data_IF_134438045519
#
_entry.id   IF_134438045519
#
_cell.length_a   1.000
_cell.length_b   1.000
_cell.length_c   1.000
_cell.angle_alpha   90.00
_cell.angle_beta   90.00
_cell.angle_gamma   90.00
#
_symmetry.space_group_name_H-M   'P 1'
#
loop_
_entity.id
_entity.type
_entity.pdbx_description
1 polymer ?
#
# COMPACT_ATOMS: atom_id res chain seq x y z
N UNK A 1 13.77 14.34 -25.41
CA UNK A 1 14.90 14.02 -25.56
C UNK A 1 15.49 15.51 -26.81
N UNK A 2 14.74 15.64 -27.62
CA UNK A 2 14.86 16.54 -29.34
C UNK A 2 15.06 18.06 -28.66
N UNK A 3 14.96 18.67 -27.75
CA UNK A 3 14.85 20.15 -27.01
C UNK A 3 16.21 20.01 -26.49
N UNK A 4 16.89 19.38 -25.96
CA UNK A 4 18.16 19.50 -25.38
C UNK A 4 19.18 18.39 -25.39
N UNK A 5 20.19 18.21 -26.37
CA UNK A 5 21.07 16.97 -27.06
C UNK A 5 21.96 17.26 -26.24
N UNK A 6 22.47 17.90 -24.68
CA UNK A 6 23.47 18.00 -24.14
C UNK A 6 22.79 17.49 -22.72
N UNK A 7 22.27 17.17 -22.87
CA UNK A 7 20.89 17.16 -20.95
C UNK A 7 21.44 15.42 -21.02
N UNK A 8 22.49 15.02 -20.05
CA UNK A 8 22.93 14.29 -19.29
C UNK A 8 21.50 13.63 -18.72
N UNK A 9 21.06 12.72 -18.69
CA UNK A 9 19.99 11.80 -18.15
C UNK A 9 21.36 11.39 -17.04
N UNK A 10 20.62 11.06 -15.35
CA UNK A 10 20.96 10.50 -14.11
C UNK A 10 21.11 8.92 -14.67
N UNK A 11 22.12 7.96 -14.50
CA UNK A 11 22.47 6.72 -15.06
C UNK A 11 20.88 5.65 -14.33
N UNK A 12 20.57 6.18 -13.77
CA UNK A 12 19.00 5.49 -13.29
C UNK A 12 17.77 6.49 -13.49
N UNK A 13 16.40 5.98 -13.71
CA UNK A 13 15.61 7.12 -13.65
C UNK A 13 15.29 7.57 -12.00
N UNK A 14 14.91 8.18 -11.38
CA UNK A 14 15.00 8.93 -10.36
C UNK A 14 13.62 8.78 -9.48
N UNK A 15 13.29 7.02 -10.11
CA UNK A 15 11.96 6.53 -9.70
C UNK A 15 12.43 5.29 -8.42
N UNK A 16 12.46 5.46 -7.22
CA UNK A 16 12.67 4.57 -6.38
C UNK A 16 12.27 2.69 -6.86
N UNK A 17 12.83 1.65 -6.81
CA UNK A 17 12.56 0.48 -6.79
C UNK A 17 11.44 -0.13 -6.21
N UNK A 18 10.86 0.91 -4.97
CA UNK A 18 8.87 0.03 -4.03
C UNK A 18 8.06 0.73 -4.84
N UNK A 19 8.50 1.63 -5.62
CA UNK A 19 7.03 2.01 -6.99
C UNK A 19 7.58 1.95 -8.40
N UNK A 20 8.51 1.31 -8.66
CA UNK A 20 8.73 0.55 -10.15
C UNK A 20 8.11 -1.04 -9.51
N UNK A 21 8.58 -1.61 -8.31
CA UNK A 21 7.56 -3.03 -8.09
C UNK A 21 6.15 -2.88 -8.32
N UNK A 22 5.77 -1.64 -7.69
CA UNK A 22 4.00 -1.22 -7.43
C UNK A 22 3.53 -1.42 -9.07
N UNK A 23 4.29 -0.46 -10.25
CA UNK A 23 3.65 -0.33 -10.97
C UNK A 23 3.91 -1.74 -11.84
N UNK A 24 5.06 -2.62 -12.08
CA UNK A 24 4.98 -3.89 -12.17
C UNK A 24 4.36 -5.19 -11.87
N UNK A 25 3.80 -4.92 -10.52
CA UNK A 25 2.33 -5.87 -10.49
C UNK A 25 1.35 -5.22 -11.14
N UNK A 26 0.71 -4.18 -10.86
CA UNK A 26 -0.21 -3.34 -10.99
C UNK A 26 -0.30 -4.16 -12.98
N UNK A 27 0.64 -3.41 -13.39
CA UNK A 27 0.50 -3.74 -14.85
C UNK A 27 0.36 -5.24 -15.54
N UNK A 28 0.63 -6.35 -14.43
CA UNK A 28 0.65 -7.57 -14.82
C UNK A 28 -1.15 -7.57 -14.69
N UNK A 29 -1.56 -7.43 -13.53
CA UNK A 29 -2.73 -7.65 -12.84
C UNK A 29 -4.01 -6.75 -13.62
N UNK A 30 -3.47 -5.60 -14.38
CA UNK A 30 -4.18 -4.46 -15.14
C UNK A 30 -4.71 -5.19 -16.26
N UNK A 31 -3.55 -6.40 -17.09
CA UNK A 31 -4.20 -6.67 -18.44
C UNK A 31 -5.50 -7.98 -18.61
N UNK A 32 -5.65 -8.73 -17.61
CA UNK A 32 -6.40 -9.32 -16.64
C UNK A 32 -7.90 -8.80 -15.98
N UNK A 33 -7.68 -8.02 -15.37
CA UNK A 33 -8.87 -7.08 -14.35
C UNK A 33 -9.78 -6.17 -15.33
N UNK A 34 -11.09 -6.74 -15.33
CA UNK A 34 -12.16 -5.82 -15.15
C UNK A 34 -12.39 -4.28 -14.83
N UNK A 35 -11.90 -4.51 -13.55
CA UNK A 35 -11.88 -3.29 -12.66
C UNK A 35 -10.59 -3.41 -11.89
N UNK A 36 -9.99 -2.16 -11.64
CA UNK A 36 -8.91 -2.64 -10.21
C UNK A 36 -9.13 -1.18 -9.71
N UNK A 37 -8.71 -1.82 -8.17
CA UNK A 37 -8.96 -1.02 -6.55
C UNK A 37 -7.88 -0.65 -6.09
N UNK A 38 -7.72 0.90 -6.79
CA UNK A 38 -6.27 1.30 -5.82
C UNK A 38 -6.64 2.13 -4.55
N UNK A 39 -5.85 1.10 -3.30
CA UNK A 39 -6.67 1.59 -1.65
C UNK A 39 -5.39 2.87 -2.07
N UNK A 40 -5.54 4.23 -1.42
CA UNK A 40 -4.85 5.09 -0.93
C UNK A 40 -5.68 6.22 -1.10
N UNK A 41 -5.13 7.45 -0.65
CA UNK A 41 -5.45 8.83 -0.93
C UNK A 41 -5.52 9.47 -2.31
N UNK A 42 -6.11 10.34 -2.89
CA UNK A 42 -6.07 11.40 -3.97
C UNK A 42 -4.76 12.36 -3.58
N UNK A 43 -4.15 12.69 -2.41
CA UNK A 43 -3.11 13.49 -2.27
C UNK A 43 -1.63 12.80 -2.55
N UNK A 44 -1.93 11.22 -2.69
CA UNK A 44 -0.36 10.45 -2.77
C UNK A 44 -0.20 10.27 -3.87
N UNK A 45 0.61 11.21 -4.69
CA UNK A 45 1.28 11.05 -6.25
C UNK A 45 1.30 9.53 -6.47
N UNK A 46 2.00 8.71 -5.88
CA UNK A 46 2.41 7.13 -6.02
C UNK A 46 1.03 6.23 -6.01
N UNK A 47 0.10 6.82 -4.90
CA UNK A 47 -1.53 6.00 -5.54
C UNK A 47 -2.48 6.41 -6.79
N UNK A 48 -2.03 7.82 -6.94
CA UNK A 48 -2.76 8.44 -8.19
C UNK A 48 -1.88 7.64 -9.57
N UNK A 49 -0.64 7.37 -9.49
CA UNK A 49 0.45 6.48 -10.49
C UNK A 49 0.01 5.17 -11.20
N UNK A 50 -0.35 4.67 -9.76
CA UNK A 50 -1.04 3.40 -9.81
C UNK A 50 -2.35 2.93 -10.44
N UNK A 51 -3.34 4.09 -10.53
CA UNK A 51 -4.94 4.14 -11.30
C UNK A 51 -4.17 3.86 -12.90
N UNK A 52 -3.31 5.15 -13.16
CA UNK A 52 -3.06 5.45 -14.31
C UNK A 52 -2.10 4.40 -15.10
N UNK A 53 -1.38 3.38 -14.25
CA UNK A 53 -0.66 2.51 -14.52
C UNK A 53 -1.59 1.49 -14.94
N UNK A 54 -2.58 0.85 -14.22
CA UNK A 54 -3.67 0.04 -14.31
C UNK A 54 -4.58 0.21 -15.37
N UNK A 55 -5.13 1.40 -15.40
CA UNK A 55 -5.62 1.85 -17.29
C UNK A 55 -5.02 2.03 -18.30
N UNK A 56 -3.26 2.20 -18.43
CA UNK A 56 -2.43 2.29 -19.44
C UNK A 56 -2.16 0.89 -19.55
N UNK A 57 -2.25 -0.41 -18.60
CA UNK A 57 -1.77 -1.84 -19.28
C UNK A 57 -3.36 -2.55 -19.52
N UNK A 58 -4.42 -1.88 -19.65
CA UNK A 58 -5.32 -2.57 -20.19
C UNK A 58 -6.91 -3.17 -19.35
N UNK A 59 -6.94 -2.12 -17.90
CA UNK A 59 -8.20 -2.37 -16.80
C UNK A 59 -8.88 -1.57 -17.74
N UNK A 60 -10.15 -2.15 -17.75
CA UNK A 60 -11.54 -1.49 -18.06
C UNK A 60 -11.91 -0.34 -17.41
N UNK A 61 -11.58 -0.44 -16.11
CA UNK A 61 -11.90 0.52 -15.12
C UNK A 61 -10.85 0.41 -13.85
N UNK A 62 -10.72 1.74 -13.33
CA UNK A 62 -9.50 1.58 -12.34
C UNK A 62 -10.06 3.24 -11.41
N UNK A 63 -9.93 2.80 -10.37
CA UNK A 63 -10.44 3.51 -8.84
C UNK A 63 -9.60 3.73 -7.84
N UNK A 64 -9.46 5.25 -7.51
CA UNK A 64 -8.69 5.34 -6.21
C UNK A 64 -9.50 5.54 -4.56
N UNK A 65 -9.46 4.67 -3.79
CA UNK A 65 -10.82 4.77 -2.55
C UNK A 65 -9.66 4.82 -1.27
N UNK A 66 -10.02 5.87 -0.28
CA UNK A 66 -9.09 6.00 0.85
C UNK A 66 -9.77 4.58 1.70
N UNK A 67 -10.80 4.19 1.53
CA UNK A 67 -11.60 2.69 2.31
C UNK A 67 -12.55 2.53 1.77
N UNK A 68 -12.79 0.65 2.40
CA UNK A 68 -13.50 -0.10 1.16
C UNK A 68 -15.31 0.43 1.07
N UNK A 69 -15.74 1.49 2.05
CA UNK A 69 -16.89 2.06 2.30
C UNK A 69 -17.26 2.96 0.90
N UNK A 70 -16.19 3.92 -0.17
CA UNK A 70 -16.25 4.83 -1.08
C UNK A 70 -16.36 3.35 -2.32
N UNK A 71 -16.17 2.52 -2.55
CA UNK A 71 -16.43 1.67 -3.45
C UNK A 71 -17.95 1.13 -4.04
N UNK A 72 -18.05 1.96 -5.06
CA UNK A 72 -19.32 1.34 -5.77
C UNK A 72 -19.97 0.20 -6.67
N UNK A 73 -20.61 -0.32 -5.86
CA UNK A 73 -21.55 -1.55 -6.43
C UNK A 73 -21.69 -1.13 -7.64
N UNK A 74 -22.21 -0.16 -8.25
CA UNK A 74 -21.88 0.12 -10.06
C UNK A 74 -20.39 -0.43 -10.86
N UNK A 75 -19.78 -0.07 -9.87
CA UNK A 75 -18.23 -0.36 -10.41
C UNK A 75 -17.81 -1.87 -10.89
N UNK A 76 -18.78 -2.75 -10.33
CA UNK A 76 -18.49 -4.33 -9.95
C UNK A 76 -19.87 -4.94 -11.22
N UNK A 77 -20.60 -4.43 -12.33
CA UNK A 77 -21.27 -4.58 -12.76
C UNK A 77 -20.66 -5.07 -14.08
N UNK A 78 -20.79 -6.57 -14.30
CA UNK A 78 -20.12 -7.34 -15.45
C UNK A 78 -18.55 -7.07 -15.55
N UNK A 79 -18.25 -7.16 -14.22
CA UNK A 79 -16.50 -7.28 -13.44
C UNK A 79 -16.78 -8.51 -13.28
N UNK A 80 -15.58 -9.63 -13.84
CA UNK A 80 -15.33 -10.75 -13.44
C UNK A 80 -14.31 -11.45 -12.43
N UNK A 81 -13.61 -10.62 -12.39
CA UNK A 81 -12.01 -10.33 -12.04
C UNK A 81 -11.37 -8.53 -11.38
N UNK A 82 -11.93 -8.56 -10.54
CA UNK A 82 -11.20 -7.74 -9.66
C UNK A 82 -9.43 -7.15 -9.16
N UNK A 83 -8.72 -6.41 -9.81
CA UNK A 83 -7.57 -6.10 -9.35
C UNK A 83 -7.74 -5.45 -8.17
N UNK A 84 -6.77 -5.82 -6.86
CA UNK A 84 -6.58 -4.73 -5.40
C UNK A 84 -5.23 -4.31 -5.10
N UNK A 85 -4.63 -3.19 -5.38
CA UNK A 85 -3.41 -3.03 -5.39
C UNK A 85 -3.57 -1.75 -3.97
N UNK A 86 -2.45 -1.15 -3.33
CA UNK A 86 -2.40 -0.37 -2.62
C UNK A 86 -0.98 0.78 -2.74
N UNK A 87 -0.94 2.02 -2.47
CA UNK A 87 0.12 3.00 -2.59
C UNK A 87 1.07 2.46 -1.13
N UNK A 88 2.25 2.71 -1.26
CA UNK A 88 3.32 2.22 -0.28
C UNK A 88 3.38 2.79 1.29
N UNK A 89 2.06 3.91 1.53
CA UNK A 89 2.40 4.31 2.76
C UNK A 89 0.67 3.88 3.11
N UNK A 90 -0.05 3.08 2.55
CA UNK A 90 -1.05 2.25 3.01
C UNK A 90 -0.94 1.51 4.21
N UNK A 91 -1.47 1.07 5.56
CA UNK A 91 -2.14 0.21 6.20
C UNK A 91 -2.57 -0.78 5.61
N UNK A 92 -2.32 -2.03 6.31
CA UNK A 92 -2.55 -3.06 5.17
C UNK A 92 -4.13 -3.05 5.77
N UNK A 93 -4.60 -3.20 6.87
CA UNK A 93 -5.76 -2.96 7.76
C UNK A 93 -7.09 -2.81 6.47
N UNK A 94 -6.59 -1.50 5.51
CA UNK A 94 -7.48 -0.87 4.81
C UNK A 94 -7.45 -1.81 3.18
N UNK A 95 -6.21 -2.31 3.13
CA UNK A 95 -6.68 -3.36 1.89
C UNK A 95 -7.22 -4.75 2.46
N UNK A 96 -6.96 -4.98 3.91
CA UNK A 96 -7.63 -6.48 4.01
C UNK A 96 -9.46 -6.07 4.29
N UNK A 97 -9.70 -4.56 4.74
CA UNK A 97 -11.12 -4.05 4.76
C UNK A 97 -11.69 -4.29 2.85
N UNK A 98 -10.96 -4.08 1.89
CA UNK A 98 -11.31 -3.20 0.82
C UNK A 98 -11.47 -5.35 0.19
N UNK A 99 -10.80 -6.04 0.41
CA UNK A 99 -10.92 -7.39 0.37
C UNK A 99 -11.77 -8.22 1.17
N UNK A 100 -12.14 -8.19 2.58
CA UNK A 100 -13.54 -8.50 2.93
C UNK A 100 -14.44 -8.18 2.52
N UNK A 101 -15.26 -6.59 1.92
CA UNK A 101 -16.05 -5.95 1.03
C UNK A 101 -16.37 -6.47 -0.01
N UNK A 102 -15.40 -7.10 -0.85
CA UNK A 102 -15.38 -7.83 -2.10
C UNK A 102 -15.69 -9.42 -1.36
N UNK A 103 -15.46 -10.05 -0.75
CA UNK A 103 -15.33 -11.37 -0.59
C UNK A 103 -16.86 -11.13 -0.16
N UNK A 104 -17.51 -10.43 0.37
CA UNK A 104 -18.90 -10.32 0.53
C UNK A 104 -20.25 -10.27 -0.28
N UNK A 105 -19.49 -9.63 -1.65
CA UNK A 105 -20.07 -9.20 -2.85
C UNK A 105 -19.70 -10.47 -4.27
N UNK A 106 -19.20 -11.80 -3.17
CA UNK A 106 -19.04 -12.58 -4.18
C UNK A 106 -17.60 -12.82 -4.85
N UNK A 107 -16.71 -12.29 -4.50
CA UNK A 107 -15.32 -12.36 -4.70
C UNK A 107 -14.32 -12.77 -3.85
N UNK A 108 -14.74 -14.10 -3.57
CA UNK A 108 -13.90 -15.01 -2.31
C UNK A 108 -12.74 -16.01 -2.83
N UNK A 109 -12.38 -15.32 -4.14
CA UNK A 109 -11.29 -16.61 -4.84
C UNK A 109 -10.05 -14.97 -4.74
N UNK A 110 -9.02 -15.10 -3.77
CA UNK A 110 -7.99 -14.26 -4.21
C UNK A 110 -6.50 -14.99 -4.38
N UNK A 111 -5.93 -14.17 -5.66
CA UNK A 111 -4.91 -14.59 -6.15
C UNK A 111 -3.60 -13.63 -5.67
N UNK A 112 -2.47 -13.82 -4.91
CA UNK A 112 -1.89 -12.77 -4.56
C UNK A 112 -0.64 -12.42 -5.89
N UNK A 113 -0.07 -11.56 -6.77
CA UNK A 113 0.27 -11.16 -7.88
C UNK A 113 1.68 -10.93 -7.39
N UNK A 114 2.55 -11.51 -6.78
CA UNK A 114 3.97 -10.87 -6.54
C UNK A 114 4.81 -10.77 -7.81
N UNK A 115 5.24 -9.51 -8.16
CA UNK A 115 6.10 -8.90 -9.13
C UNK A 115 7.82 -9.20 -8.55
N UNK A 116 7.68 -8.66 -7.46
CA UNK A 116 9.25 -8.81 -7.05
C UNK A 116 9.31 -8.56 -5.71
N UNK A 117 10.12 -9.84 -5.08
CA UNK A 117 11.03 -9.96 -3.79
C UNK A 117 11.24 -8.47 -2.72
N UNK A 118 10.39 -7.85 -1.75
CA UNK A 118 11.26 -6.89 -1.25
C UNK A 118 12.44 -7.27 -0.16
N UNK A 119 13.79 -6.95 -0.23
CA UNK A 119 14.54 -7.41 0.79
C UNK A 119 15.27 -5.83 1.88
N UNK A 120 14.54 -5.26 1.12
CA UNK A 120 15.59 -3.76 1.61
C UNK A 120 15.05 -3.35 2.99
N UNK A 121 15.97 -3.32 3.97
CA UNK A 121 15.12 -3.03 5.05
C UNK A 121 16.56 -0.93 5.84
N UNK A 122 15.90 -0.11 5.64
CA UNK A 122 16.04 1.42 6.35
C UNK A 122 16.31 1.01 8.07
N UNK A 123 17.37 1.00 8.46
CA UNK A 123 17.29 1.11 9.68
C UNK A 123 17.59 2.13 10.23
N UNK A 124 16.92 2.52 11.37
CA UNK A 124 17.04 4.39 11.65
C UNK A 124 18.76 4.18 12.49
N UNK A 125 19.49 5.98 12.00
CA UNK A 125 20.64 6.16 12.68
C UNK A 125 21.09 5.84 14.21
N UNK A 126 22.26 5.74 14.35
CA UNK A 126 22.69 5.03 15.53
C UNK A 126 21.97 5.93 16.97
N UNK A 127 22.16 7.68 16.53
CA UNK A 127 21.81 8.58 16.86
C UNK A 127 19.99 8.27 17.79
N UNK A 128 19.13 8.02 16.79
CA UNK A 128 17.82 7.82 16.76
C UNK A 128 17.33 6.96 17.87
N UNK A 129 18.03 5.32 17.35
CA UNK A 129 18.23 4.07 18.49
C UNK A 129 18.77 4.56 19.72
N UNK A 130 19.49 5.56 19.97
CA UNK A 130 19.76 5.50 21.42
C UNK A 130 18.86 6.17 22.47
N UNK A 131 17.92 7.55 21.48
CA UNK A 131 16.93 8.33 22.04
C UNK A 131 16.12 7.78 22.30
N UNK A 132 15.60 6.69 22.00
CA UNK A 132 14.02 6.02 21.16
C UNK A 132 14.52 5.08 22.53
N UNK A 133 15.51 4.36 23.01
CA UNK A 133 15.63 3.42 24.33
C UNK A 133 15.72 3.77 25.01
N UNK A 134 16.37 5.12 25.01
CA UNK A 134 16.71 6.11 26.71
C UNK A 134 14.64 6.00 26.89
N UNK A 135 14.20 6.71 25.61
CA UNK A 135 12.87 7.02 26.39
C UNK A 135 11.92 5.58 26.78
N UNK A 136 12.13 4.80 25.59
CA UNK A 136 11.39 3.46 26.15
C UNK A 136 11.53 3.00 27.60
N UNK A 137 13.19 3.24 27.32
CA UNK A 137 13.68 2.56 29.28
C UNK A 137 12.74 3.76 30.52
N UNK A 138 12.77 4.97 30.14
CA UNK A 138 12.17 5.85 30.95
C UNK A 138 10.47 5.56 30.70
N UNK A 139 9.75 5.21 30.05
CA UNK A 139 8.17 4.90 30.03
C UNK A 139 8.27 3.43 31.04
N UNK A 140 9.08 2.42 30.85
CA UNK A 140 9.24 1.63 31.73
C UNK A 140 9.67 2.05 33.34
N UNK A 141 10.44 2.36 33.58
CA UNK A 141 10.58 2.71 34.88
C UNK A 141 9.84 3.81 35.42
N UNK A 142 8.65 4.21 34.84
CA UNK A 142 7.88 5.47 35.11
C UNK A 142 6.61 4.69 35.51
N UNK A 143 5.77 3.34 35.34
CA UNK A 143 4.84 2.69 35.80
C UNK A 143 4.88 1.99 36.91
N UNK A 144 3.43 2.73 37.97
CA UNK A 144 3.89 2.48 39.23
C UNK A 144 2.63 0.96 39.02
N UNK A 145 3.85 0.05 39.61
CA UNK A 145 3.10 -1.28 40.28
C UNK A 145 2.04 -1.32 40.67
N UNK A 146 0.76 -1.50 40.61
CA UNK A 146 -0.31 -1.74 41.14
C UNK A 146 0.28 -2.88 41.86
N UNK A 147 0.68 -3.04 43.53
CA UNK A 147 0.65 -3.96 44.43
C UNK A 147 -0.08 -3.50 44.86
N UNK A 148 -1.48 -5.18 44.71
CA UNK A 148 -2.96 -5.40 45.19
C UNK A 148 -2.57 -5.98 46.25
N UNK A 149 -3.26 -5.34 47.52
CA UNK A 149 -2.95 -5.59 48.66
C UNK A 149 -4.27 -6.76 48.91
N UNK A 150 -4.00 -7.74 49.06
CA UNK A 150 -5.43 -8.92 49.31
C UNK A 150 -5.17 -9.38 50.27
N UNK A 151 -5.65 -8.71 51.66
CA UNK A 151 -5.79 -9.81 52.61
C UNK A 151 -6.62 -9.43 53.42
N UNK A 152 -7.50 -10.80 53.72
CA UNK A 152 -8.83 -11.18 54.30
C UNK A 152 -9.73 -10.17 55.43
N UNK A 153 -10.89 -10.20 55.42
CA UNK A 153 -11.50 -10.01 57.16
C UNK A 153 -12.90 -10.07 56.47
#
# INVERSE_FOLDING_TARGET
>A
KNKFPNLLSPPSDDICYATQNRQTAVKKMGAEAGLVIVVGSKNSSNSVRLVEVALGAGARAAHLVDYAEEIDEAWLEGVSTVGVTSGASVPEILVEGVLEWLAARGYEDVETVKAAEESITFSLPKELRRDLRAEAAAAVAGSPTASGDATEG
#
